data_IF_899674883405
#
_entry.id   IF_899674883405
#
_cell.length_a   1.000
_cell.length_b   1.000
_cell.length_c   1.000
_cell.angle_alpha   90.00
_cell.angle_beta   90.00
_cell.angle_gamma   90.00
#
_symmetry.space_group_name_H-M   'P 1'
#
loop_
_entity.id
_entity.type
_entity.pdbx_description
1 polymer ?
#
# COMPACT_ATOMS: atom_id res chain seq x y z
N UNK A 1 18.84 -27.01 29.11
CA UNK A 1 19.01 -26.56 27.50
C UNK A 1 17.72 -25.54 27.38
N UNK A 2 17.69 -24.56 27.30
CA UNK A 2 16.39 -23.58 26.94
C UNK A 2 17.26 -22.18 27.02
N UNK A 3 18.12 -22.26 25.74
CA UNK A 3 18.41 -21.31 24.85
C UNK A 3 18.99 -20.84 23.51
N UNK A 4 17.72 -21.55 22.78
CA UNK A 4 17.99 -21.23 21.20
C UNK A 4 16.79 -20.96 20.39
N UNK A 5 15.59 -19.98 21.11
CA UNK A 5 14.12 -19.90 21.17
C UNK A 5 13.97 -18.19 20.39
N UNK A 6 15.24 -17.30 21.28
CA UNK A 6 14.64 -15.89 21.16
C UNK A 6 15.74 -15.20 20.67
N UNK A 7 16.60 -15.85 19.57
CA UNK A 7 17.25 -15.36 18.58
C UNK A 7 16.73 -15.06 17.19
N UNK A 8 15.78 -15.61 16.91
CA UNK A 8 14.97 -15.49 15.36
C UNK A 8 14.38 -14.22 15.16
N UNK A 9 13.45 -13.63 16.01
CA UNK A 9 12.68 -12.79 15.92
C UNK A 9 13.29 -11.31 15.51
N UNK A 10 14.06 -11.21 15.58
CA UNK A 10 14.72 -9.60 14.90
C UNK A 10 15.53 -9.73 13.49
N UNK A 11 15.56 -10.42 12.86
CA UNK A 11 16.01 -10.09 11.69
C UNK A 11 15.65 -10.19 10.55
N UNK A 12 13.34 -9.88 10.81
CA UNK A 12 12.70 -10.34 9.85
C UNK A 12 12.34 -9.03 9.29
N UNK A 13 12.09 -8.15 9.72
CA UNK A 13 11.39 -6.74 9.46
C UNK A 13 12.03 -5.88 8.06
N UNK A 14 13.26 -5.75 7.77
CA UNK A 14 14.03 -5.35 6.43
C UNK A 14 13.87 -5.94 5.60
N UNK A 15 13.65 -6.11 4.30
CA UNK A 15 13.67 -6.83 2.82
C UNK A 15 14.82 -6.02 1.65
N UNK A 16 15.51 -6.58 1.18
CA UNK A 16 15.76 -5.93 -0.19
C UNK A 16 14.40 -5.21 -0.94
N UNK A 17 14.91 -4.11 -1.37
CA UNK A 17 13.77 -3.17 -2.27
C UNK A 17 13.52 -3.40 -3.38
N UNK A 18 14.34 -4.70 -4.12
CA UNK A 18 14.07 -5.50 -5.39
C UNK A 18 13.27 -6.76 -4.55
N UNK A 19 12.58 -7.19 -3.47
CA UNK A 19 12.10 -7.93 -3.13
C UNK A 19 11.44 -7.82 -1.72
N UNK A 20 10.89 -7.12 -1.91
CA UNK A 20 9.90 -5.99 -0.73
C UNK A 20 8.85 -6.81 -0.19
N UNK A 21 8.50 -7.98 -1.17
CA UNK A 21 7.23 -9.38 -0.40
C UNK A 21 8.22 -10.40 -0.23
N UNK A 22 9.89 -10.62 0.16
CA UNK A 22 10.87 -11.39 0.44
C UNK A 22 10.31 -12.95 -0.11
N UNK A 23 10.09 -13.08 -1.15
CA UNK A 23 9.73 -14.20 -2.21
C UNK A 23 11.41 -15.23 -2.11
N UNK A 24 12.59 -14.90 -1.85
CA UNK A 24 14.06 -15.96 -1.58
C UNK A 24 13.16 -16.34 -0.26
N UNK A 25 13.39 -15.42 0.81
CA UNK A 25 12.76 -16.39 2.22
C UNK A 25 11.43 -17.24 2.18
N UNK A 26 10.77 -16.87 0.99
CA UNK A 26 9.49 -17.46 1.32
C UNK A 26 9.86 -19.14 0.17
N UNK A 27 9.90 -18.97 -0.37
CA UNK A 27 10.61 -20.15 -1.30
C UNK A 27 11.79 -21.22 -0.41
N UNK A 28 12.32 -20.29 0.37
CA UNK A 28 13.59 -21.42 0.97
C UNK A 28 12.13 -21.99 2.42
N UNK A 29 11.53 -21.02 2.64
CA UNK A 29 11.02 -21.83 3.92
C UNK A 29 9.97 -22.98 2.88
N UNK A 30 9.38 -22.70 1.75
CA UNK A 30 8.26 -23.54 1.01
C UNK A 30 9.22 -25.05 0.67
N UNK A 31 10.47 -24.57 0.18
CA UNK A 31 11.44 -25.86 0.45
C UNK A 31 11.80 -26.61 2.06
N UNK A 32 12.02 -25.88 3.19
CA UNK A 32 12.14 -27.07 4.45
C UNK A 32 10.94 -27.14 4.39
N UNK A 33 9.78 -27.05 3.90
CA UNK A 33 8.31 -27.50 4.56
C UNK A 33 7.88 -28.51 3.40
N UNK A 34 8.49 -28.50 2.49
CA UNK A 34 8.65 -30.29 1.29
C UNK A 34 9.66 -31.02 1.74
N UNK A 35 10.47 -30.21 2.35
CA UNK A 35 11.70 -31.69 2.88
C UNK A 35 10.78 -32.34 4.27
N UNK A 36 10.11 -31.68 5.21
CA UNK A 36 9.66 -31.65 6.63
C UNK A 36 7.88 -32.54 6.17
N UNK A 37 7.10 -32.17 5.13
CA UNK A 37 6.23 -32.67 4.88
C UNK A 37 5.88 -33.84 5.37
N UNK A 38 4.69 -35.10 5.39
CA UNK A 38 4.09 -36.32 5.36
C UNK A 38 3.50 -36.96 4.09
N UNK A 39 4.17 -36.83 3.31
CA UNK A 39 3.90 -37.30 2.01
C UNK A 39 4.90 -38.40 1.47
N UNK A 40 4.29 -39.06 0.29
CA UNK A 40 5.24 -40.22 -0.46
C UNK A 40 6.53 -39.49 -0.80
N UNK A 41 7.21 -40.36 -0.81
CA UNK A 41 8.89 -40.35 -0.73
C UNK A 41 9.03 -40.18 -2.63
N UNK A 42 7.75 -40.67 -3.30
CA UNK A 42 7.98 -40.47 -4.59
C UNK A 42 7.16 -39.04 -4.94
N UNK A 43 6.26 -38.39 -4.51
CA UNK A 43 5.91 -37.01 -4.56
C UNK A 43 7.02 -36.47 -4.01
N UNK A 44 7.19 -35.99 -3.15
CA UNK A 44 8.73 -35.33 -2.41
C UNK A 44 9.58 -34.96 -3.63
N UNK A 45 10.32 -36.31 -3.96
CA UNK A 45 11.13 -36.15 -5.33
C UNK A 45 10.50 -35.71 -6.78
N UNK A 46 9.26 -36.03 -7.44
CA UNK A 46 8.51 -35.50 -8.48
C UNK A 46 8.33 -33.96 -8.19
N UNK A 47 7.75 -33.07 -7.40
CA UNK A 47 7.52 -32.18 -6.63
C UNK A 47 8.87 -31.08 -6.84
N UNK A 48 10.12 -31.74 -6.39
CA UNK A 48 11.67 -31.03 -6.09
C UNK A 48 12.14 -30.69 -7.46
N UNK A 49 12.26 -31.93 -8.44
CA UNK A 49 12.33 -31.75 -9.79
C UNK A 49 11.39 -30.45 -10.59
N UNK A 50 9.72 -30.95 -10.31
CA UNK A 50 9.36 -30.16 -11.22
C UNK A 50 9.43 -28.45 -10.79
N UNK A 51 9.82 -28.19 -9.51
CA UNK A 51 10.85 -27.17 -8.78
C UNK A 51 11.36 -26.11 -9.46
N UNK A 52 12.97 -27.42 -10.08
CA UNK A 52 14.27 -27.53 -10.68
C UNK A 52 13.30 -26.78 -12.11
N UNK A 53 12.62 -27.36 -12.50
CA UNK A 53 11.79 -27.04 -13.87
C UNK A 53 11.69 -26.42 -14.15
N UNK A 54 10.72 -25.59 -13.13
CA UNK A 54 10.11 -24.59 -13.36
C UNK A 54 10.87 -23.14 -13.13
N UNK A 55 11.81 -23.27 -12.31
CA UNK A 55 13.22 -22.22 -12.08
C UNK A 55 13.90 -22.21 -13.06
N UNK A 56 13.80 -23.13 -14.12
CA UNK A 56 15.45 -23.18 -14.94
C UNK A 56 14.84 -23.47 -16.99
N UNK A 57 13.77 -23.66 -16.88
CA UNK A 57 13.37 -24.43 -18.26
C UNK A 57 11.61 -23.53 -18.69
N UNK A 58 11.25 -23.22 -17.53
CA UNK A 58 10.01 -22.78 -18.00
C UNK A 58 10.11 -21.10 -17.77
N UNK A 59 9.69 -20.65 -19.24
CA UNK A 59 9.66 -19.25 -19.09
C UNK A 59 8.30 -18.52 -19.18
N UNK A 60 7.77 -18.58 -18.85
CA UNK A 60 6.21 -18.37 -18.13
C UNK A 60 6.14 -18.61 -17.23
N UNK A 61 6.73 -19.21 -16.12
CA UNK A 61 6.31 -19.16 -14.96
C UNK A 61 7.44 -18.90 -14.15
N UNK A 62 8.79 -18.54 -14.67
CA UNK A 62 10.25 -18.14 -13.77
C UNK A 62 9.85 -17.25 -12.92
N UNK A 63 9.15 -16.39 -12.90
CA UNK A 63 8.83 -15.44 -11.93
C UNK A 63 8.60 -16.00 -10.54
N UNK A 64 9.51 -15.73 -9.34
CA UNK A 64 10.04 -16.50 -8.50
C UNK A 64 8.40 -16.33 -7.01
N UNK A 65 8.04 -15.59 -7.42
CA UNK A 65 6.55 -15.56 -6.69
C UNK A 65 5.65 -16.39 -6.68
N UNK A 66 5.25 -16.64 -8.20
CA UNK A 66 4.45 -17.78 -9.06
C UNK A 66 5.17 -19.19 -8.65
N UNK A 67 6.63 -19.19 -8.44
CA UNK A 67 7.08 -20.76 -8.71
C UNK A 67 6.91 -21.05 -6.57
N UNK A 68 6.96 -19.75 -5.82
CA UNK A 68 6.35 -20.42 -4.59
C UNK A 68 4.99 -20.45 -4.41
N UNK A 69 3.89 -19.83 -5.04
CA UNK A 69 2.87 -19.95 -5.06
C UNK A 69 2.76 -21.67 -5.63
N UNK A 70 2.93 -21.92 -6.76
CA UNK A 70 3.13 -23.21 -7.13
C UNK A 70 3.66 -24.27 -6.02
N UNK A 71 4.62 -24.28 -5.41
CA UNK A 71 5.19 -25.32 -4.68
C UNK A 71 4.70 -25.45 -3.63
N UNK A 72 4.29 -24.34 -2.52
CA UNK A 72 3.15 -24.35 -1.52
C UNK A 72 1.74 -24.88 -1.99
N UNK A 73 1.35 -24.98 -3.21
CA UNK A 73 -0.24 -25.63 -3.86
C UNK A 73 -0.30 -26.98 -4.00
N UNK A 74 1.22 -27.84 -4.38
CA UNK A 74 1.14 -28.75 -4.77
C UNK A 74 1.52 -29.78 -3.61
N UNK A 75 2.38 -29.03 -2.71
CA UNK A 75 2.86 -29.70 -1.24
C UNK A 75 1.50 -29.98 -0.50
N UNK A 76 0.62 -29.28 -0.68
CA UNK A 76 -0.68 -29.20 0.48
C UNK A 76 -1.87 -30.16 -0.41
N UNK A 77 -1.36 -30.25 -1.66
CA UNK A 77 -2.17 -31.36 -2.49
C UNK A 77 -1.84 -32.58 -2.08
N UNK A 78 -0.60 -32.89 -2.29
CA UNK A 78 0.07 -34.41 -1.92
C UNK A 78 -0.65 -34.66 -0.61
N UNK A 79 -0.42 -33.32 0.28
CA UNK A 79 -0.94 -33.80 1.96
C UNK A 79 -2.24 -34.11 2.18
N UNK A 80 -3.44 -33.70 1.34
CA UNK A 80 -4.55 -34.04 1.15
C UNK A 80 -5.16 -34.88 0.20
N UNK A 81 -4.12 -35.27 -0.58
CA UNK A 81 -4.82 -36.54 -1.50
C UNK A 81 -4.87 -37.74 -0.90
N UNK A 82 -5.75 -38.52 -1.15
CA UNK A 82 -5.78 -39.92 -0.51
C UNK A 82 -4.87 -41.15 -1.86
N UNK A 83 -4.28 -40.57 -2.61
CA UNK A 83 -3.53 -41.50 -3.71
C UNK A 83 -1.86 -40.29 -3.71
N UNK A 84 -1.06 -41.03 -3.86
CA UNK A 84 0.08 -40.30 -4.03
C UNK A 84 -0.02 -39.68 -5.42
N UNK A 85 0.65 -38.53 -5.43
CA UNK A 85 0.32 -37.57 -6.91
C UNK A 85 0.85 -37.98 -8.20
N UNK A 86 2.16 -39.46 -7.49
CA UNK A 86 2.54 -39.49 -9.00
C UNK A 86 1.67 -40.96 -8.81
N UNK A 87 0.84 -41.51 -8.93
CA UNK A 87 0.26 -42.21 -9.05
C UNK A 87 -1.41 -41.73 -9.61
N UNK A 88 -1.56 -40.60 -9.67
CA UNK A 88 -2.73 -39.77 -10.71
C UNK A 88 -2.77 -40.22 -12.05
N UNK A 89 -3.99 -41.13 -12.28
CA UNK A 89 -3.51 -41.70 -13.94
C UNK A 89 -4.97 -41.10 -14.27
N UNK A 90 -6.06 -40.68 -13.73
CA UNK A 90 -7.46 -40.13 -14.66
C UNK A 90 -8.03 -38.80 -13.87
N UNK A 91 -8.94 -38.37 -14.22
CA UNK A 91 -9.45 -36.99 -13.84
C UNK A 91 -10.17 -36.91 -12.05
N UNK A 92 -10.77 -38.11 -11.83
CA UNK A 92 -11.66 -38.36 -10.64
C UNK A 92 -10.80 -38.50 -9.48
N UNK A 93 -9.34 -38.96 -9.56
CA UNK A 93 -8.16 -38.61 -8.54
C UNK A 93 -8.51 -36.89 -7.88
N UNK A 94 -8.35 -36.22 -9.20
CA UNK A 94 -8.28 -34.64 -8.35
C UNK A 94 -9.80 -34.05 -8.48
N UNK A 95 -10.57 -34.64 -9.24
CA UNK A 95 -11.94 -33.93 -8.72
C UNK A 95 -12.48 -34.35 -7.14
N UNK A 96 -12.04 -35.06 -6.51
CA UNK A 96 -12.08 -35.64 -5.27
C UNK A 96 -11.71 -34.32 -4.56
N UNK A 97 -10.44 -33.84 -4.76
CA UNK A 97 -9.52 -33.19 -3.92
C UNK A 97 -10.38 -32.04 -4.31
N UNK A 98 -10.65 -31.40 -5.39
CA UNK A 98 -11.15 -29.97 -5.72
C UNK A 98 -12.23 -29.76 -5.29
N UNK A 99 -13.60 -30.88 -4.95
CA UNK A 99 -14.59 -30.66 -4.00
C UNK A 99 -14.31 -30.76 -3.06
N UNK A 100 -13.10 -31.07 -2.24
CA UNK A 100 -12.81 -31.09 -0.94
C UNK A 100 -12.24 -29.46 -0.39
N UNK A 101 -11.64 -28.84 -1.30
CA UNK A 101 -11.43 -27.63 -1.22
C UNK A 101 -12.21 -27.09 -1.50
N UNK A 102 -13.49 -26.51 -2.83
CA UNK A 102 -14.42 -26.12 -2.49
C UNK A 102 -15.40 -26.04 -1.43
N UNK A 103 -15.60 -27.41 -0.34
CA UNK A 103 -16.53 -27.74 0.58
C UNK A 103 -16.06 -26.77 1.68
N UNK A 104 -14.94 -27.02 1.51
CA UNK A 104 -13.99 -25.96 2.95
C UNK A 104 -14.30 -24.69 3.08
N UNK A 105 -14.62 -24.09 4.07
CA UNK A 105 -14.86 -23.06 4.24
C UNK A 105 -14.30 -21.60 4.85
N UNK A 106 -12.80 -22.23 4.89
CA UNK A 106 -11.84 -21.47 5.29
C UNK A 106 -10.82 -21.86 3.40
N UNK A 107 -11.24 -21.89 2.71
CA UNK A 107 -10.72 -22.08 1.58
C UNK A 107 -11.85 -21.01 0.57
N UNK A 108 -11.23 -19.70 0.18
CA UNK A 108 -11.71 -19.11 -0.83
C UNK A 108 -11.63 -19.61 -2.50
N UNK A 109 -12.63 -18.92 -3.14
CA UNK A 109 -12.68 -19.53 -4.58
C UNK A 109 -11.08 -19.38 -5.29
N UNK A 110 -10.83 -17.75 -4.66
CA UNK A 110 -9.41 -17.64 -5.65
C UNK A 110 -8.39 -18.68 -5.18
N UNK A 111 -8.39 -19.23 -4.28
CA UNK A 111 -7.61 -20.30 -3.26
C UNK A 111 -7.51 -21.27 -4.33
N UNK A 112 -8.76 -22.32 -4.22
CA UNK A 112 -9.17 -23.00 -5.19
C UNK A 112 -8.63 -22.72 -6.71
N UNK A 113 -8.79 -21.96 -7.18
CA UNK A 113 -8.36 -21.80 -8.58
C UNK A 113 -6.94 -21.40 -8.56
N UNK A 114 -5.93 -21.46 -7.37
CA UNK A 114 -4.64 -21.63 -7.23
C UNK A 114 -4.20 -22.62 -7.08
N UNK A 115 -5.28 -23.72 -6.87
CA UNK A 115 -4.99 -25.11 -6.57
C UNK A 115 -4.79 -25.66 -7.78
N UNK A 116 -5.79 -25.22 -8.54
CA UNK A 116 -6.37 -26.20 -9.79
C UNK A 116 -4.80 -25.58 -10.80
N UNK A 117 -4.53 -24.60 -10.72
CA UNK A 117 -3.38 -24.14 -11.71
C UNK A 117 -2.45 -24.79 -11.56
N UNK A 118 -2.13 -24.88 -9.94
CA UNK A 118 -0.71 -25.55 -9.90
C UNK A 118 -0.45 -27.15 -10.04
N UNK A 119 -2.04 -27.73 -9.88
CA UNK A 119 -2.37 -29.27 -10.25
C UNK A 119 -2.11 -29.33 -11.49
N UNK A 120 -2.58 -28.63 -12.80
CA UNK A 120 -2.92 -28.74 -13.86
C UNK A 120 -1.31 -28.69 -14.37
N UNK A 121 -0.69 -27.61 -13.96
CA UNK A 121 0.77 -27.62 -14.70
C UNK A 121 1.45 -28.54 -14.08
N UNK A 122 1.22 -29.02 -12.57
CA UNK A 122 2.12 -30.03 -12.24
C UNK A 122 2.17 -31.62 -12.81
N UNK A 123 0.71 -31.48 -13.38
CA UNK A 123 0.09 -32.91 -14.50
C UNK A 123 0.70 -33.04 -15.59
N UNK A 124 0.58 -31.52 -16.45
CA UNK A 124 1.50 -31.37 -17.53
C UNK A 124 2.79 -31.20 -17.64
N UNK A 125 3.69 -30.98 -16.18
CA UNK A 125 4.81 -31.19 -16.65
C UNK A 125 5.52 -32.81 -16.22
N UNK A 126 4.37 -33.41 -15.78
CA UNK A 126 4.11 -35.04 -15.81
C UNK A 126 3.74 -35.81 -16.70
N UNK A 127 3.72 -35.62 -17.64
CA UNK A 127 2.94 -35.87 -19.30
C UNK A 127 1.55 -36.40 -19.03
N UNK A 128 0.60 -36.37 -17.95
CA UNK A 128 -0.26 -36.91 -17.83
C UNK A 128 -1.66 -36.65 -18.95
N UNK A 129 -1.83 -37.39 -19.49
CA UNK A 129 -2.87 -37.24 -20.54
C UNK A 129 -4.08 -36.33 -20.61
N UNK A 130 -4.59 -36.38 -19.44
CA UNK A 130 -5.81 -35.44 -19.24
C UNK A 130 -5.09 -33.93 -18.46
N UNK A 131 -4.32 -33.58 -18.31
CA UNK A 131 -3.90 -32.71 -17.88
C UNK A 131 -4.69 -31.31 -18.05
N UNK A 132 -4.98 -30.98 -19.06
CA UNK A 132 -5.66 -30.58 -20.02
C UNK A 132 -7.28 -30.26 -19.27
N UNK A 133 -7.39 -31.13 -19.24
CA UNK A 133 -9.10 -31.38 -18.60
C UNK A 133 -9.24 -30.63 -17.41
N UNK A 134 -8.14 -30.81 -16.26
CA UNK A 134 -8.02 -30.01 -15.51
C UNK A 134 -8.91 -28.85 -15.15
N UNK A 135 -10.33 -28.71 -14.97
CA UNK A 135 -10.88 -27.36 -14.84
C UNK A 135 -10.12 -25.82 -14.21
N UNK A 136 -9.87 -24.71 -14.37
CA UNK A 136 -9.82 -24.18 -13.99
C UNK A 136 -10.71 -23.15 -13.43
N UNK A 137 -11.32 -22.79 -12.51
CA UNK A 137 -12.37 -21.78 -12.17
C UNK A 137 -12.27 -20.48 -12.86
N UNK A 138 -13.49 -19.94 -13.31
CA UNK A 138 -13.29 -18.69 -13.35
C UNK A 138 -12.69 -17.49 -12.36
N UNK A 139 -11.73 -16.03 -12.46
CA UNK A 139 -11.31 -15.56 -11.32
C UNK A 139 -12.71 -15.17 -10.31
N UNK A 140 -12.85 -14.75 -9.64
CA UNK A 140 -13.78 -14.35 -8.69
C UNK A 140 -13.98 -12.88 -9.17
N UNK A 141 -15.41 -12.64 -9.55
CA UNK A 141 -15.59 -11.78 -9.92
C UNK A 141 -15.35 -10.76 -8.59
N UNK A 142 -14.89 -9.18 -9.01
CA UNK A 142 -14.16 -8.48 -7.95
C UNK A 142 -14.91 -6.92 -8.96
N UNK A 143 -16.08 -6.52 -8.13
CA UNK A 143 -16.35 -5.36 -8.41
C UNK A 143 -15.93 -4.33 -6.79
N UNK A 144 -15.41 -2.86 -7.51
CA UNK A 144 -15.25 -2.08 -6.62
C UNK A 144 -16.66 -1.92 -5.84
N UNK A 145 -17.06 -1.75 -4.50
CA UNK A 145 -17.74 -0.94 -3.91
C UNK A 145 -17.74 0.37 -3.78
N UNK A 146 -18.22 1.49 -3.87
CA UNK A 146 -17.93 2.98 -3.43
C UNK A 146 -18.47 3.29 -2.05
N UNK A 147 -19.36 2.60 -1.60
CA UNK A 147 -19.43 2.56 -0.49
C UNK A 147 -18.52 2.25 1.01
N UNK A 148 -17.21 1.51 0.50
CA UNK A 148 -16.23 0.85 1.10
C UNK A 148 -14.76 1.53 0.76
N UNK A 149 -15.26 2.99 0.28
CA UNK A 149 -13.99 3.98 -0.22
C UNK A 149 -13.22 4.46 1.42
N UNK A 150 -12.02 4.72 1.08
CA UNK A 150 -11.84 5.72 1.83
C UNK A 150 -12.15 6.83 1.89
N UNK A 151 -13.18 7.52 2.67
CA UNK A 151 -13.50 9.16 2.62
C UNK A 151 -12.39 10.08 3.16
N UNK A 152 -12.24 10.98 2.52
CA UNK A 152 -11.34 12.41 3.46
C UNK A 152 -11.14 12.27 4.77
N UNK A 153 -12.52 12.03 5.20
CA UNK A 153 -12.77 12.29 6.72
C UNK A 153 -12.16 11.27 7.29
N UNK A 154 -11.98 10.07 6.72
CA UNK A 154 -10.86 8.21 6.97
C UNK A 154 -9.66 8.88 6.70
N UNK A 155 -9.08 8.99 5.80
CA UNK A 155 -8.02 9.47 5.34
C UNK A 155 -7.34 10.48 6.45
N UNK A 156 -7.96 11.63 6.80
CA UNK A 156 -7.59 12.87 7.42
C UNK A 156 -7.38 12.03 9.33
N UNK A 157 -8.39 11.17 9.34
CA UNK A 157 -8.88 10.52 10.49
C UNK A 157 -7.24 9.71 11.22
N UNK A 158 -6.71 8.84 9.88
CA UNK A 158 -5.33 8.13 10.14
C UNK A 158 -4.58 8.87 9.95
N UNK A 159 -4.08 9.65 9.13
CA UNK A 159 -3.57 10.51 9.18
C UNK A 159 -3.08 11.54 10.60
N UNK A 160 -4.35 11.62 11.08
CA UNK A 160 -3.59 12.13 12.89
C UNK A 160 -3.88 11.18 13.86
N UNK A 161 -4.41 9.60 13.69
CA UNK A 161 -4.12 8.83 14.46
C UNK A 161 -1.95 8.27 13.96
N UNK A 162 -2.07 8.45 13.13
CA UNK A 162 -0.38 8.56 12.73
C UNK A 162 0.38 9.11 13.39
N UNK A 163 0.12 10.19 14.24
CA UNK A 163 0.70 10.97 15.03
C UNK A 163 1.06 10.45 16.50
N UNK A 164 0.47 9.67 17.03
CA UNK A 164 0.69 8.82 18.01
C UNK A 164 1.16 7.73 17.82
N UNK A 165 1.68 7.26 17.19
CA UNK A 165 3.14 6.74 16.33
C UNK A 165 4.27 7.33 16.32
N UNK A 166 5.56 6.57 16.98
CA UNK A 166 6.92 6.87 16.81
C UNK A 166 7.28 7.00 15.56
N UNK A 167 6.51 6.91 14.54
CA UNK A 167 6.95 7.10 12.90
C UNK A 167 6.30 7.55 12.46
N UNK A 168 5.89 8.61 12.81
CA UNK A 168 4.47 9.33 12.31
C UNK A 168 4.66 10.00 10.77
N UNK A 169 6.02 10.40 10.83
CA UNK A 169 6.15 11.13 8.80
C UNK A 169 6.53 9.58 7.96
N UNK A 170 6.84 8.89 8.37
CA UNK A 170 6.97 7.39 7.39
C UNK A 170 5.35 7.03 7.39
N UNK A 171 5.22 7.19 8.01
CA UNK A 171 3.51 6.15 8.40
C UNK A 171 2.35 7.29 7.12
N UNK A 172 2.66 8.40 7.28
CA UNK A 172 1.82 9.80 6.87
C UNK A 172 2.43 9.53 5.33
N UNK A 173 3.77 9.44 4.95
CA UNK A 173 4.18 9.29 3.97
C UNK A 173 4.18 8.28 2.92
N UNK A 174 4.08 6.83 3.70
CA UNK A 174 3.30 6.07 3.17
C UNK A 174 2.08 5.81 2.96
N UNK A 175 0.98 6.12 3.50
CA UNK A 175 -0.51 6.14 3.34
C UNK A 175 -0.93 7.83 2.52
N UNK A 176 -0.72 8.41 2.31
CA UNK A 176 -0.03 9.58 1.62
C UNK A 176 0.00 8.98 -0.39
N UNK A 177 1.35 8.65 0.03
CA UNK A 177 1.74 7.90 -1.66
C UNK A 177 1.02 7.16 -2.34
N UNK A 178 0.50 5.74 -1.52
CA UNK A 178 -0.75 4.94 -1.44
C UNK A 178 -1.95 5.58 -2.69
N UNK A 179 -2.31 6.77 -1.41
CA UNK A 179 -3.61 7.21 -2.19
C UNK A 179 -3.31 8.00 -3.19
N UNK A 180 -2.62 9.06 -2.98
CA UNK A 180 -2.33 10.32 -4.36
C UNK A 180 -1.52 9.37 -5.57
N UNK A 181 -0.84 8.33 -5.45
CA UNK A 181 -0.07 7.79 -6.68
C UNK A 181 -1.08 6.97 -7.27
N UNK A 182 -2.13 5.82 -6.50
CA UNK A 182 -2.59 4.26 -6.42
C UNK A 182 -1.51 3.76 -6.80
N UNK A 183 -0.39 3.55 -6.30
CA UNK A 183 0.36 2.53 -6.74
C UNK A 183 0.63 1.32 -5.95
N UNK A 184 0.44 -0.13 -6.02
CA UNK A 184 0.73 -0.97 -5.54
C UNK A 184 1.64 -0.61 -4.41
N UNK A 185 1.37 -1.13 -3.20
CA UNK A 185 2.14 -1.18 -2.25
C UNK A 185 3.62 -1.55 -1.95
N UNK A 186 3.74 -2.60 -3.06
CA UNK A 186 4.96 -3.58 -3.48
C UNK A 186 5.75 -2.15 -4.17
N UNK A 187 4.86 -1.60 -5.17
CA UNK A 187 6.07 -0.72 -5.73
C UNK A 187 6.41 0.65 -4.87
N UNK A 188 5.45 1.11 -3.95
CA UNK A 188 5.59 1.92 -3.07
C UNK A 188 7.20 1.73 -2.30
N UNK A 189 7.27 0.43 -1.57
CA UNK A 189 7.82 0.45 -0.66
C UNK A 189 9.29 -0.22 -1.22
N UNK A 190 8.94 -0.35 -3.01
CA UNK A 190 10.30 -0.60 -3.48
C UNK A 190 11.20 0.88 -4.10
N UNK A 191 10.17 1.78 -3.91
CA UNK A 191 11.03 3.18 -4.25
C UNK A 191 12.51 3.21 -3.64
N UNK A 192 13.32 3.99 -3.94
CA UNK A 192 14.86 4.58 -3.41
C UNK A 192 14.71 5.99 -3.42
N UNK A 193 15.49 6.66 -2.17
CA UNK A 193 15.80 7.91 -2.40
C UNK A 193 16.02 8.87 -3.82
N UNK A 194 17.00 7.92 -4.78
CA UNK A 194 17.01 7.73 -5.87
C UNK A 194 15.70 8.28 -7.22
N UNK A 195 14.67 7.92 -6.83
CA UNK A 195 13.53 7.58 -7.55
C UNK A 195 12.60 9.03 -7.25
N UNK A 196 13.01 9.75 -5.87
CA UNK A 196 12.07 11.07 -5.99
C UNK A 196 13.18 12.04 -6.58
N UNK A 197 11.72 12.75 -7.13
CA UNK A 197 12.66 13.99 -8.04
C UNK A 197 11.31 15.29 -7.68
N UNK A 198 11.77 15.80 -6.80
CA UNK A 198 10.91 16.88 -6.07
C UNK A 198 11.64 18.49 -6.30
N UNK A 199 12.75 18.72 -7.12
CA UNK A 199 13.45 19.53 -7.42
C UNK A 199 12.38 21.13 -8.09
N UNK A 200 11.74 20.21 -8.72
CA UNK A 200 10.54 21.54 -9.57
C UNK A 200 9.21 21.18 -8.99
N UNK A 201 8.09 22.20 -9.03
CA UNK A 201 6.73 21.76 -9.03
C UNK A 201 6.14 19.95 -9.26
N UNK A 202 6.39 20.33 -10.36
CA UNK A 202 6.65 19.03 -10.95
C UNK A 202 6.57 17.94 -10.49
N UNK A 203 6.70 17.30 -8.94
CA UNK A 203 6.98 16.19 -8.37
C UNK A 203 6.53 14.93 -8.86
N UNK A 204 7.64 14.10 -9.32
CA UNK A 204 7.45 12.47 -9.40
C UNK A 204 8.34 11.75 -8.61
N UNK A 205 7.93 10.81 -8.28
CA UNK A 205 8.24 9.41 -8.32
C UNK A 205 8.51 7.96 -9.33
N UNK A 206 9.94 7.97 -9.87
CA UNK A 206 10.28 6.82 -10.68
C UNK A 206 10.29 5.51 -10.17
N UNK A 207 9.65 4.39 -10.85
CA UNK A 207 9.52 3.36 -10.54
C UNK A 207 10.38 2.88 -10.76
N UNK A 208 10.76 1.77 -9.48
CA UNK A 208 11.76 0.81 -9.16
C UNK A 208 11.83 -0.48 -10.57
N UNK A 209 12.30 -0.77 -11.38
CA UNK A 209 11.92 -1.38 -12.41
C UNK A 209 13.08 -2.89 -12.15
N UNK A 210 13.79 -2.69 -10.95
CA UNK A 210 14.56 -3.84 -10.59
C UNK A 210 13.84 -4.46 -9.54
N UNK A 211 12.54 -4.17 -8.92
CA UNK A 211 11.90 -4.48 -7.99
C UNK A 211 10.56 -5.55 -9.05
N UNK A 212 9.85 -6.51 -8.38
CA UNK A 212 8.56 -7.38 -8.75
C UNK A 212 7.87 -6.14 -8.95
N UNK A 213 7.36 -4.94 -9.99
CA UNK A 213 6.57 -3.95 -9.92
C UNK A 213 5.82 -4.58 -11.27
N UNK A 214 5.69 -5.41 -11.37
CA UNK A 214 4.83 -6.11 -12.33
C UNK A 214 4.03 -5.46 -13.77
N UNK A 215 6.07 -4.86 -14.23
CA UNK A 215 5.78 -3.99 -15.69
C UNK A 215 5.74 -3.04 -15.70
N UNK A 216 5.27 -2.48 -14.03
CA UNK A 216 5.15 -0.60 -14.40
C UNK A 216 6.70 -0.07 -14.12
N UNK A 217 6.42 1.10 -14.92
CA UNK A 217 7.87 1.92 -15.24
C UNK A 217 7.57 3.45 -15.33
N UNK A 218 8.73 4.23 -15.53
CA UNK A 218 8.43 5.28 -15.76
C UNK A 218 8.29 6.54 -14.58
N UNK A 219 8.05 7.71 -14.99
CA UNK A 219 8.15 8.61 -13.84
C UNK A 219 6.02 8.85 -13.08
N UNK A 220 6.14 8.85 -12.27
CA UNK A 220 4.83 8.93 -11.71
C UNK A 220 4.23 10.17 -11.00
N UNK A 221 3.20 11.12 -11.21
CA UNK A 221 3.41 12.16 -10.41
C UNK A 221 3.00 12.21 -9.05
N UNK A 222 3.60 13.11 -8.14
CA UNK A 222 3.15 13.19 -7.16
C UNK A 222 2.59 14.27 -6.94
N UNK A 223 1.20 14.43 -6.34
CA UNK A 223 0.72 15.53 -5.96
C UNK A 223 0.32 16.27 -4.49
N UNK A 224 -0.10 16.06 -3.90
CA UNK A 224 -0.85 16.34 -2.62
C UNK A 224 0.48 15.62 -1.66
N UNK A 225 0.91 14.22 -1.93
CA UNK A 225 1.57 13.79 -0.98
C UNK A 225 2.64 13.86 -0.97
N UNK A 226 2.95 15.32 -1.87
CA UNK A 226 4.69 15.89 -2.14
C UNK A 226 4.97 16.26 -0.50
N UNK A 227 4.35 16.85 0.16
CA UNK A 227 4.49 17.41 1.31
C UNK A 227 5.18 16.29 2.54
N UNK A 228 4.17 15.67 2.45
CA UNK A 228 4.04 14.10 3.77
C UNK A 228 5.56 13.74 3.44
N UNK A 229 5.89 13.54 2.06
CA UNK A 229 7.14 12.81 1.64
C UNK A 229 8.30 13.32 1.90
N UNK A 230 8.10 14.69 1.88
CA UNK A 230 9.14 15.55 2.15
C UNK A 230 9.50 16.18 3.63
N UNK A 231 8.55 15.88 4.54
CA UNK A 231 8.70 15.83 5.69
C UNK A 231 9.09 14.70 6.24
N UNK A 232 9.05 13.62 5.83
CA UNK A 232 9.47 12.46 5.87
C UNK A 232 11.44 12.18 5.68
N UNK A 233 11.34 12.80 4.32
CA UNK A 233 12.30 12.96 3.94
C UNK A 233 13.56 13.69 4.88
N UNK A 234 13.27 14.70 4.83
CA UNK A 234 13.92 15.47 6.23
C UNK A 234 14.15 14.89 7.55
N UNK A 235 13.70 13.58 7.65
CA UNK A 235 13.53 13.21 8.95
C UNK A 235 14.04 11.73 8.63
N UNK A 236 14.74 11.53 7.33
CA UNK A 236 14.87 10.24 6.91
C UNK A 236 16.36 9.61 7.87
N UNK A 237 16.19 8.24 8.06
CA UNK A 237 17.63 7.83 8.61
C UNK A 237 18.99 8.32 7.88
N UNK A 238 18.40 7.83 6.46
CA UNK A 238 19.46 7.58 5.21
C UNK A 238 19.20 8.36 3.70
N UNK A 239 18.86 9.83 4.63
CA UNK A 239 18.56 10.90 3.42
C UNK A 239 19.69 10.86 2.33
N UNK A 240 20.42 10.47 2.44
CA UNK A 240 21.82 11.13 1.33
C UNK A 240 22.31 9.75 0.21
N UNK A 241 21.61 8.41 1.31
CA UNK A 241 22.18 7.32 0.61
C UNK A 241 21.34 7.14 -0.83
N UNK A 242 21.58 7.17 -1.80
CA UNK A 242 20.94 7.32 -3.18
C UNK A 242 19.93 5.64 -3.03
N UNK A 243 20.42 4.47 -2.69
CA UNK A 243 19.76 3.48 -2.50
C UNK A 243 18.98 2.85 -1.29
N UNK A 244 19.13 3.65 -0.83
CA UNK A 244 18.15 3.58 0.70
C UNK A 244 16.83 3.99 0.02
N UNK A 245 16.19 2.76 0.63
CA UNK A 245 14.26 2.92 0.64
C UNK A 245 14.09 3.99 1.31
N UNK A 246 13.13 4.54 -0.14
CA UNK A 246 12.34 5.49 0.70
C UNK A 246 11.33 5.57 2.02
N UNK A 247 11.02 4.03 1.99
CA UNK A 247 10.02 3.64 3.15
C UNK A 247 10.70 2.98 3.96
N UNK A 248 12.11 4.06 4.76
CA UNK A 248 12.59 2.88 5.72
C UNK A 248 12.22 2.35 7.51
N UNK A 249 13.09 1.62 7.76
CA UNK A 249 13.08 1.69 9.24
C UNK A 249 13.11 2.88 10.22
N UNK A 250 12.48 3.28 11.14
CA UNK A 250 12.68 4.41 11.88
C UNK A 250 13.17 4.21 13.39
N UNK A 251 13.45 2.86 13.83
CA UNK A 251 14.44 2.77 14.74
C UNK A 251 15.25 1.12 14.90
N UNK A 252 16.24 1.04 15.63
CA UNK A 252 16.69 0.04 16.04
C UNK A 252 17.36 -0.37 14.13
N UNK A 253 18.00 0.49 13.42
CA UNK A 253 19.01 0.45 11.96
C UNK A 253 20.55 1.20 12.56
N UNK A 254 21.17 0.14 11.61
CA UNK A 254 22.46 0.31 11.46
C UNK A 254 23.22 0.76 9.79
N UNK A 255 24.31 1.09 9.46
CA UNK A 255 24.81 1.95 8.87
C UNK A 255 24.67 1.58 7.49
N UNK A 256 24.82 0.23 7.54
CA UNK A 256 25.00 -1.05 6.68
C UNK A 256 23.24 -0.96 5.86
N UNK A 257 22.44 -0.95 6.54
CA UNK A 257 21.13 -1.38 6.28
C UNK A 257 20.04 0.12 5.57
N UNK A 258 19.93 -0.40 4.40
CA UNK A 258 19.00 0.26 3.39
C UNK A 258 17.78 -0.10 2.87
N UNK A 259 17.32 -1.29 3.27
CA UNK A 259 16.47 -1.61 2.89
C UNK A 259 15.29 -1.47 3.36
N UNK A 260 13.97 -2.02 2.60
CA UNK A 260 12.72 -1.49 2.71
C UNK A 260 11.82 -2.51 3.92
N UNK A 261 10.66 -1.96 4.71
CA UNK A 261 9.86 -2.44 5.27
C UNK A 261 9.34 -3.45 4.43
N UNK A 262 9.17 -4.76 5.05
CA UNK A 262 8.80 -6.16 4.34
C UNK A 262 6.98 -5.61 4.33
N UNK A 263 6.70 -5.98 3.19
CA UNK A 263 4.95 -5.58 2.85
C UNK A 263 3.93 -6.02 3.26
N UNK A 264 4.31 -7.31 3.88
CA UNK A 264 3.25 -8.11 5.26
C UNK A 264 3.16 -7.20 6.68
N UNK A 265 4.91 -6.82 6.82
CA UNK A 265 4.65 -5.57 8.10
C UNK A 265 4.38 -4.48 7.73
N UNK A 266 4.29 -3.83 6.36
CA UNK A 266 3.60 -2.10 5.97
C UNK A 266 2.29 -2.27 5.75
N UNK A 267 1.44 -3.55 5.99
CA UNK A 267 -0.32 -3.61 5.75
C UNK A 267 -0.19 -3.71 7.28
N UNK A 268 0.25 -4.63 7.98
CA UNK A 268 -0.29 -4.28 9.29
C UNK A 268 -0.40 -3.48 10.03
N UNK A 269 1.15 -2.06 9.55
CA UNK A 269 1.31 -0.92 9.98
C UNK A 269 -0.17 0.20 9.51
N UNK A 270 -0.28 -0.42 8.49
CA UNK A 270 -1.49 0.44 7.88
C UNK A 270 -3.22 -0.21 8.47
N UNK A 271 -3.33 -1.05 9.03
CA UNK A 271 -4.16 -1.57 9.73
C UNK A 271 -4.19 -0.71 11.59
N UNK A 272 -3.15 -0.86 11.91
CA UNK A 272 -2.75 -0.26 13.22
C UNK A 272 -2.99 1.30 13.08
N UNK A 273 -2.81 1.95 12.12
CA UNK A 273 -3.06 3.46 11.79
C UNK A 273 -4.99 3.20 11.62
N UNK A 274 -5.61 2.23 10.97
CA UNK A 274 -6.73 2.11 10.75
C UNK A 274 -7.85 2.10 12.51
N UNK A 275 -7.22 1.33 12.90
CA UNK A 275 -7.74 0.88 14.33
C UNK A 275 -7.92 1.78 15.26
N UNK A 276 -6.21 2.62 15.60
CA UNK A 276 -6.33 4.26 16.21
C UNK A 276 -7.33 4.83 15.59
N UNK A 277 -7.55 5.46 14.31
CA UNK A 277 -8.23 6.25 13.75
C UNK A 277 -9.77 5.50 14.37
N UNK A 278 -10.05 4.45 14.53
CA UNK A 278 -11.41 4.04 15.38
C UNK A 278 -11.92 3.56 13.90
N UNK A 279 -11.20 3.27 13.04
CA UNK A 279 -12.07 2.26 11.12
C UNK A 279 -11.65 0.73 12.04
N UNK A 280 -12.33 0.32 10.79
CA UNK A 280 -12.75 -1.27 10.45
C UNK A 280 -10.93 -1.53 10.02
N UNK A 281 -10.16 -2.36 11.22
CA UNK A 281 -8.53 -2.34 10.41
C UNK A 281 -8.70 -3.97 8.89
N UNK A 282 -10.06 -4.25 9.05
CA UNK A 282 -10.10 -5.51 7.99
C UNK A 282 -10.09 -4.90 6.43
N UNK A 283 -10.96 -3.86 6.55
CA UNK A 283 -11.70 -3.13 5.30
C UNK A 283 -10.30 -2.00 4.99
N UNK A 284 -9.57 -1.55 6.17
CA UNK A 284 -8.68 -0.81 5.44
C UNK A 284 -6.95 -1.57 5.32
N UNK A 285 -7.13 -2.07 3.57
CA UNK A 285 -5.85 -2.03 3.13
C UNK A 285 -5.52 -1.73 1.98
N UNK A 286 -4.05 -1.69 1.97
CA UNK A 286 -3.29 -1.38 0.80
C UNK A 286 -4.32 -1.31 -0.95
N UNK A 287 -4.55 -2.33 -1.15
CA UNK A 287 -5.56 -2.62 -2.36
C UNK A 287 -6.50 -1.59 -2.36
N UNK A 288 -7.64 -0.86 -1.16
CA UNK A 288 -8.69 -0.11 -1.39
C UNK A 288 -8.06 1.52 -1.47
N UNK A 289 -7.19 1.79 -1.05
CA UNK A 289 -6.09 2.83 -1.48
C UNK A 289 -6.09 3.19 -2.99
N UNK A 290 -5.58 1.87 -3.72
CA UNK A 290 -5.88 1.88 -4.90
C UNK A 290 -7.21 2.00 -5.66
N UNK A 291 -8.00 1.45 -5.09
CA UNK A 291 -9.22 1.40 -5.35
C UNK A 291 -10.38 2.89 -5.63
N UNK A 292 -10.11 3.32 -4.64
CA UNK A 292 -10.38 4.89 -4.19
C UNK A 292 -9.92 5.74 -4.98
N UNK A 293 -8.61 5.60 -4.71
CA UNK A 293 -7.63 6.73 -5.95
C UNK A 293 -8.10 7.24 -7.26
N UNK A 294 -8.23 5.94 -8.01
CA UNK A 294 -8.74 5.28 -9.57
C UNK A 294 -10.45 5.73 -9.36
N UNK A 295 -11.15 5.94 -8.40
CA UNK A 295 -12.39 6.04 -8.40
C UNK A 295 -12.70 7.34 -8.74
N UNK A 296 -11.79 8.20 -7.50
CA UNK A 296 -11.68 9.70 -7.18
C UNK A 296 -11.43 10.12 -8.36
N UNK A 297 -10.43 9.83 -9.20
CA UNK A 297 -9.99 10.22 -10.21
C UNK A 297 -10.96 10.12 -11.71
N UNK A 298 -11.83 9.21 -11.59
CA UNK A 298 -12.87 9.29 -12.44
C UNK A 298 -14.15 9.75 -11.92
N UNK A 299 -14.70 10.20 -11.24
CA UNK A 299 -15.53 10.59 -10.19
C UNK A 299 -15.20 12.42 -10.61
N UNK A 300 -14.37 12.66 -9.42
CA UNK A 300 -13.81 14.00 -9.07
C UNK A 300 -13.23 14.75 -9.37
N UNK A 301 -12.27 14.27 -10.43
CA UNK A 301 -10.79 14.66 -10.90
C UNK A 301 -11.24 14.82 -12.77
N UNK A 302 -12.34 14.23 -13.18
CA UNK A 302 -13.09 14.30 -14.53
C UNK A 302 -11.28 13.43 -15.68
N UNK A 303 -10.26 12.83 -14.82
CA UNK A 303 -9.27 12.36 -15.64
C UNK A 303 -9.95 11.34 -16.87
N UNK A 304 -9.17 11.35 -17.99
CA UNK A 304 -9.62 10.63 -19.05
C UNK A 304 -9.06 9.23 -18.51
N UNK A 305 -9.64 7.82 -19.13
CA UNK A 305 -9.49 6.63 -19.36
C UNK A 305 -7.67 6.10 -19.38
N UNK A 306 -7.42 6.97 -20.51
CA UNK A 306 -6.00 6.81 -20.71
C UNK A 306 -4.77 7.69 -19.48
N UNK A 307 -5.20 8.62 -18.93
CA UNK A 307 -4.35 9.39 -17.82
C UNK A 307 -4.51 8.39 -16.68
N UNK A 308 -5.62 7.75 -16.57
CA UNK A 308 -5.67 7.02 -15.28
C UNK A 308 -4.96 5.64 -15.16
N UNK A 309 -5.17 4.88 -16.64
CA UNK A 309 -4.47 3.59 -17.26
C UNK A 309 -3.03 4.26 -16.65
N UNK A 310 -2.25 5.23 -17.28
CA UNK A 310 -1.19 5.70 -17.06
C UNK A 310 -0.44 6.02 -16.07
N UNK A 311 -0.96 6.25 -14.90
CA UNK A 311 -1.37 6.53 -13.43
C UNK A 311 -0.59 5.33 -12.86
N UNK A 312 -1.30 4.47 -12.97
CA UNK A 312 -1.57 3.26 -12.66
C UNK A 312 -1.34 1.81 -13.25
N UNK A 313 -0.29 2.17 -14.09
CA UNK A 313 0.37 1.24 -15.05
C UNK A 313 -0.88 0.14 -15.31
N UNK A 314 -1.50 -0.17 -15.92
CA UNK A 314 -2.44 -0.58 -16.67
C UNK A 314 -2.28 -0.80 -17.91
N UNK A 315 -2.13 -1.38 -18.77
CA UNK A 315 -2.00 -1.80 -20.31
C UNK A 315 -3.18 -1.11 -21.54
N UNK A 316 -2.84 -0.35 -21.95
CA UNK A 316 -3.34 1.06 -22.88
C UNK A 316 -5.18 -0.19 -23.08
N UNK A 317 -4.79 -1.38 -23.42
CA UNK A 317 -6.06 -2.14 -23.76
C UNK A 317 -7.08 -2.81 -22.75
N UNK A 318 -6.51 -2.97 -21.16
CA UNK A 318 -7.07 -3.10 -20.10
C UNK A 318 -8.96 -2.76 -20.14
N UNK A 319 -9.41 -3.79 -19.43
CA UNK A 319 -11.05 -3.53 -19.57
C UNK A 319 -10.88 -2.95 -17.69
N UNK A 320 -9.77 -3.23 -17.31
CA UNK A 320 -10.08 -3.21 -15.70
C UNK A 320 -11.07 -1.82 -15.18
N UNK A 321 -11.58 -1.23 -16.11
CA UNK A 321 -12.40 0.24 -15.98
C UNK A 321 -13.70 -0.91 -15.67
N UNK A 322 -14.38 -1.70 -16.26
CA UNK A 322 -15.42 -2.34 -15.83
C UNK A 322 -15.42 -2.50 -13.96
N UNK A 323 -14.44 -2.79 -13.72
CA UNK A 323 -14.54 -3.22 -12.13
C UNK A 323 -14.58 -1.50 -11.27
N UNK A 324 -14.64 -0.20 -11.83
CA UNK A 324 -14.66 0.64 -11.10
C UNK A 324 -16.09 1.38 -11.61
N UNK A 325 -16.47 1.30 -13.38
CA UNK A 325 -17.84 1.98 -13.48
C UNK A 325 -18.82 1.89 -12.70
N UNK A 326 -18.86 1.84 -11.42
CA UNK A 326 -19.96 2.27 -11.01
C UNK A 326 -20.36 3.62 -10.31
N UNK A 327 -20.59 4.37 -11.63
CA UNK A 327 -21.21 5.89 -11.45
C UNK A 327 -22.67 5.09 -11.67
N UNK A 328 -23.45 5.58 -11.23
CA UNK A 328 -24.84 5.44 -11.04
C UNK A 328 -25.59 5.87 -12.23
N UNK A 329 -26.29 5.12 -13.21
CA UNK A 329 -27.01 6.21 -14.38
C UNK A 329 -26.86 7.58 -14.06
N UNK A 330 -27.76 8.13 -12.69
CA UNK A 330 -28.03 9.45 -11.76
C UNK A 330 -26.82 9.91 -12.46
N UNK A 331 -25.73 9.63 -11.49
CA UNK A 331 -24.40 10.22 -11.65
C UNK A 331 -23.68 10.58 -12.83
N UNK A 332 -23.87 9.88 -13.72
CA UNK A 332 -23.93 9.83 -15.11
C UNK A 332 -24.20 11.00 -15.64
N UNK A 333 -25.47 10.85 -16.08
CA UNK A 333 -26.26 11.96 -16.22
C UNK A 333 -26.37 13.39 -15.70
N UNK A 334 -26.04 13.71 -14.42
CA UNK A 334 -25.73 14.39 -13.62
C UNK A 334 -24.72 15.11 -14.33
N UNK A 335 -23.34 14.50 -14.22
CA UNK A 335 -21.66 14.49 -15.40
C UNK A 335 -22.22 15.36 -16.46
N UNK A 336 -22.88 14.64 -17.17
CA UNK A 336 -23.14 15.14 -18.41
C UNK A 336 -24.16 16.35 -18.43
N UNK A 337 -25.25 16.44 -17.42
CA UNK A 337 -25.65 17.42 -17.85
C UNK A 337 -24.74 18.99 -16.95
N UNK A 338 -24.40 18.64 -16.04
CA UNK A 338 -22.94 19.43 -16.03
C UNK A 338 -22.19 20.36 -16.73
N UNK A 339 -21.62 19.15 -18.00
CA UNK A 339 -20.72 19.52 -19.19
C UNK A 339 -21.93 19.87 -20.12
N UNK A 340 -22.98 20.09 -20.48
CA UNK A 340 -23.92 20.57 -21.13
C UNK A 340 -24.62 21.62 -20.02
N UNK A 341 -24.75 22.05 -19.00
CA UNK A 341 -25.04 23.18 -18.63
C UNK A 341 -26.37 23.41 -18.11
N UNK A 342 -26.94 22.25 -18.21
CA UNK A 342 -28.36 21.72 -19.20
C UNK A 342 -28.95 21.36 -17.19
N UNK A 343 -29.88 21.98 -16.38
CA UNK A 343 -30.87 21.98 -15.48
C UNK A 343 -30.35 23.25 -14.83
N UNK A 344 -31.67 23.85 -13.74
CA UNK A 344 -31.46 24.66 -12.73
C UNK A 344 -30.25 24.42 -11.95
N UNK A 345 -29.60 26.07 -11.74
CA UNK A 345 -28.52 25.67 -10.57
C UNK A 345 -29.42 25.69 -9.40
N UNK A 346 -30.02 24.93 -8.79
CA UNK A 346 -30.11 24.57 -7.58
C UNK A 346 -29.23 24.47 -7.33
N UNK A 347 -28.99 25.32 -5.99
CA UNK A 347 -28.02 25.02 -5.09
C UNK A 347 -27.12 23.86 -4.28
N UNK A 348 -26.31 22.95 -5.27
CA UNK A 348 -26.14 21.54 -4.63
C UNK A 348 -24.95 22.57 -4.30
N UNK A 349 -25.53 22.64 -3.01
CA UNK A 349 -24.40 22.91 -2.07
C UNK A 349 -22.71 22.27 -2.00
N UNK A 350 -21.73 22.83 -2.84
CA UNK A 350 -20.94 22.70 -2.51
C UNK A 350 -19.75 22.76 -1.08
N UNK A 351 -20.74 22.15 -0.19
CA UNK A 351 -20.33 22.01 0.93
C UNK A 351 -19.58 20.55 1.21
N UNK A 352 -18.48 20.69 0.18
CA UNK A 352 -17.47 20.39 0.56
C UNK A 352 -16.35 22.20 0.77
N UNK A 353 -16.49 22.28 2.47
CA UNK A 353 -17.27 23.73 2.84
C UNK A 353 -15.72 24.27 2.29
N UNK A 354 -15.90 25.80 2.10
CA UNK A 354 -14.49 26.95 1.76
C UNK A 354 -12.87 26.46 2.22
N UNK A 355 -12.65 25.60 1.29
CA UNK A 355 -11.38 25.01 1.52
C UNK A 355 -10.27 25.41 0.46
N UNK A 356 -9.10 25.98 0.50
CA UNK A 356 -8.23 26.36 -0.19
C UNK A 356 -7.50 25.16 -1.23
N UNK A 357 -7.98 25.31 -2.62
CA UNK A 357 -7.50 24.40 -3.29
C UNK A 357 -5.62 24.21 -3.29
N UNK A 358 -5.44 25.27 -2.80
CA UNK A 358 -3.51 25.19 -2.63
C UNK A 358 -3.32 26.44 -1.20
N UNK A 359 -2.29 25.78 -0.97
CA UNK A 359 -1.83 26.40 0.21
C UNK A 359 -1.19 28.05 -0.44
N UNK A 360 -1.62 29.36 0.00
CA UNK A 360 -1.48 30.78 -0.37
C UNK A 360 0.08 30.76 -0.27
N UNK A 361 0.34 30.28 0.90
CA UNK A 361 2.11 30.17 1.00
C UNK A 361 2.92 29.32 0.30
N UNK A 362 2.82 28.45 0.28
CA UNK A 362 3.59 27.41 -0.49
C UNK A 362 3.31 26.59 -1.20
N UNK A 363 1.86 26.93 -1.99
CA UNK A 363 1.42 26.21 -3.43
C UNK A 363 1.19 25.00 -3.44
N UNK A 364 1.04 24.08 -2.08
CA UNK A 364 1.26 22.64 -2.42
C UNK A 364 -0.45 22.60 -2.25
N UNK A 365 -0.80 21.68 -3.10
CA UNK A 365 -2.35 21.64 -3.56
C UNK A 365 -2.74 20.83 -2.40
N UNK A 366 -3.76 20.94 -1.74
CA UNK A 366 -4.41 20.84 -0.47
C UNK A 366 -5.88 19.71 -0.91
N UNK A 367 -6.38 19.00 -0.21
CA UNK A 367 -8.16 18.39 -0.11
C UNK A 367 -8.87 18.58 0.71
N UNK A 368 -8.77 19.99 1.29
CA UNK A 368 -10.13 20.31 1.66
C UNK A 368 -10.19 19.54 3.70
N UNK A 369 -10.19 20.41 4.06
CA UNK A 369 -10.56 20.34 5.38
C UNK A 369 -8.97 19.76 6.55
N UNK A 370 -8.08 20.41 6.06
CA UNK A 370 -6.49 20.86 7.07
C UNK A 370 -6.65 22.20 7.14
N UNK A 371 -6.24 21.94 8.53
CA UNK A 371 -5.60 23.69 9.76
C UNK A 371 -4.78 24.13 8.66
N UNK A 372 -3.98 23.12 8.79
CA UNK A 372 -2.06 23.62 8.11
C UNK A 372 -1.85 23.37 7.25
N UNK A 373 -1.00 23.91 6.44
CA UNK A 373 -0.73 23.85 5.11
C UNK A 373 0.51 22.02 5.68
N UNK A 374 0.22 21.16 4.93
CA UNK A 374 1.01 19.87 5.03
C UNK A 374 2.92 20.15 4.50
N UNK A 375 3.05 21.08 3.55
CA UNK A 375 3.70 20.99 3.41
C UNK A 375 5.01 22.20 4.10
N UNK A 376 4.33 23.19 4.07
CA UNK A 376 5.19 24.63 5.18
C UNK A 376 4.35 24.62 6.74
N UNK A 377 3.49 24.11 7.22
CA UNK A 377 2.60 23.92 8.38
C UNK A 377 2.16 25.58 8.61
N UNK A 378 2.15 26.36 7.47
CA UNK A 378 1.56 27.74 7.20
C UNK A 378 -0.07 27.42 7.77
N UNK A 379 -0.24 28.46 8.33
CA UNK A 379 -1.72 28.17 9.27
C UNK A 379 -2.40 28.59 7.55
N UNK A 380 -3.43 27.63 7.28
CA UNK A 380 -4.70 27.70 6.33
C UNK A 380 -6.12 28.55 6.41
N UNK A 381 -6.38 29.25 7.90
CA UNK A 381 -7.65 29.57 8.02
C UNK A 381 -6.79 31.15 8.86
N UNK A 382 -7.31 32.24 8.64
CA UNK A 382 -7.08 33.48 9.18
C UNK A 382 -7.01 33.52 10.96
N UNK A 383 -7.83 32.61 11.39
CA UNK A 383 -8.44 32.16 13.05
C UNK A 383 -7.08 31.79 13.57
N UNK A 384 -6.04 30.84 12.90
CA UNK A 384 -5.27 29.76 13.26
C UNK A 384 -3.91 30.91 12.77
N UNK A 385 -4.04 31.69 12.29
CA UNK A 385 -2.65 32.58 12.07
C UNK A 385 -2.15 33.34 13.88
N UNK A 386 -3.33 34.30 14.36
CA UNK A 386 -3.21 34.56 15.50
C UNK A 386 -2.93 33.92 16.50
N UNK A 387 -3.36 32.85 16.35
CA UNK A 387 -3.12 31.85 17.39
C UNK A 387 -1.78 31.29 17.78
N UNK A 388 -0.83 30.95 16.07
CA UNK A 388 0.46 30.78 15.88
C UNK A 388 1.45 31.83 16.35
N UNK A 389 1.18 32.98 16.18
CA UNK A 389 1.75 34.15 16.78
C UNK A 389 1.93 34.05 18.39
N UNK A 390 1.09 33.95 18.95
CA UNK A 390 0.99 33.86 19.85
C UNK A 390 1.86 32.94 20.76
N UNK A 391 1.90 31.50 20.09
CA UNK A 391 2.77 30.54 20.29
C UNK A 391 4.15 30.70 20.42
N UNK A 392 4.23 31.68 19.06
CA UNK A 392 5.82 31.77 19.06
C UNK A 392 6.39 32.62 20.12
N UNK A 393 5.78 33.96 19.82
CA UNK A 393 6.14 34.81 20.93
C UNK A 393 6.35 34.38 22.44
N UNK A 394 5.50 33.02 22.60
CA UNK A 394 5.83 33.17 24.09
C UNK A 394 7.03 32.01 24.21
N UNK A 395 7.01 30.99 23.33
CA UNK A 395 8.50 30.30 22.71
C UNK A 395 9.75 31.44 23.33
N UNK A 396 9.34 32.80 21.98
CA UNK A 396 10.92 33.40 22.01
C UNK A 396 10.98 34.09 22.94
N UNK A 397 9.59 34.27 23.62
CA UNK A 397 10.07 35.02 25.31
C UNK A 397 10.73 33.55 26.42
N UNK A 398 10.08 32.81 25.93
CA UNK A 398 10.86 31.29 27.08
C UNK A 398 12.78 31.40 26.98
N UNK A 399 12.74 31.55 25.89
CA UNK A 399 14.58 31.47 24.85
C UNK A 399 15.24 32.58 25.50
N UNK A 400 14.58 33.54 25.04
CA UNK A 400 15.39 34.78 25.70
C UNK A 400 15.42 34.92 27.41
N UNK A 401 14.66 33.70 27.57
CA UNK A 401 14.94 34.15 28.98
C UNK A 401 16.04 32.74 30.10
N UNK A 402 16.79 32.15 28.44
CA UNK A 402 16.62 30.62 29.29
C UNK A 402 18.36 31.05 29.14
N UNK A 403 19.01 30.64 30.10
CA UNK A 403 20.48 30.22 30.59
C UNK A 403 21.37 29.02 30.46
N UNK A 404 20.24 27.90 30.16
CA UNK A 404 20.64 26.76 30.45
C UNK A 404 20.65 25.93 28.88
N UNK A 405 21.92 25.49 28.52
CA UNK A 405 21.94 25.17 27.16
C UNK A 405 21.92 23.93 27.20
N UNK A 406 20.93 22.77 28.10
CA UNK A 406 20.03 21.62 27.72
C UNK A 406 18.78 21.84 27.37
N UNK A 407 18.09 22.87 27.90
CA UNK A 407 16.78 23.84 27.53
C UNK A 407 16.90 24.57 26.32
N UNK A 408 17.84 24.87 25.74
CA UNK A 408 18.20 25.24 24.45
C UNK A 408 18.44 24.54 23.21
N UNK A 409 18.50 23.44 23.78
CA UNK A 409 18.31 22.30 22.85
C UNK A 409 16.95 21.45 22.61
N UNK A 410 16.23 21.87 23.90
CA UNK A 410 15.03 21.01 24.02
C UNK A 410 14.06 22.48 22.92
N UNK A 411 14.15 24.02 23.31
CA UNK A 411 13.92 24.88 22.88
C UNK A 411 13.91 24.43 21.22
N UNK A 412 15.18 24.77 20.41
CA UNK A 412 15.13 24.52 19.25
C UNK A 412 14.60 22.86 18.39
N UNK A 413 14.78 21.95 19.30
CA UNK A 413 13.98 20.97 18.77
C UNK A 413 12.64 21.30 18.85
N UNK A 414 12.01 22.22 19.99
CA UNK A 414 10.54 22.46 19.94
C UNK A 414 10.01 23.25 18.82
N UNK A 415 11.07 24.02 18.39
CA UNK A 415 10.72 25.15 17.10
C UNK A 415 10.85 24.73 15.91
N UNK A 416 11.80 23.55 15.31
CA UNK A 416 12.05 22.85 14.66
C UNK A 416 10.42 21.71 14.06
N UNK A 417 10.05 21.54 15.39
CA UNK A 417 8.81 20.53 15.34
C UNK A 417 8.05 21.70 14.90
N UNK A 418 7.35 22.85 15.81
CA UNK A 418 6.41 24.05 15.43
C UNK A 418 6.48 24.33 13.68
N UNK A 419 7.46 24.69 13.28
CA UNK A 419 7.23 24.67 11.68
C UNK A 419 7.39 23.69 10.84
N UNK A 420 7.73 22.59 11.17
CA UNK A 420 7.91 21.63 10.02
C UNK A 420 6.88 20.79 10.23
N UNK A 421 6.25 20.73 11.71
CA UNK A 421 5.44 19.01 11.77
C UNK A 421 4.12 20.10 12.22
N UNK A 422 2.99 20.44 10.86
CA UNK A 422 1.87 20.70 11.06
C UNK A 422 0.81 20.45 12.05
N UNK A 423 0.58 19.02 12.78
CA UNK A 423 0.01 18.56 13.63
C UNK A 423 0.43 19.16 14.92
N UNK A 424 2.11 18.95 15.05
CA UNK A 424 2.22 19.53 16.20
C UNK A 424 2.02 21.12 16.82
N UNK A 425 2.17 21.94 15.68
CA UNK A 425 2.06 23.19 15.22
C UNK A 425 -0.10 23.12 15.86
N UNK A 426 -0.76 22.29 15.42
CA UNK A 426 -2.39 22.09 15.56
C UNK A 426 -2.83 21.92 17.04
N UNK A 427 -1.79 21.07 17.55
CA UNK A 427 -2.03 20.59 19.35
C UNK A 427 -1.70 21.59 19.80
N UNK A 428 -0.93 22.47 19.84
CA UNK A 428 -0.39 24.07 20.52
C UNK A 428 -1.21 25.02 20.44
N UNK A 429 -1.81 25.05 19.48
CA UNK A 429 -2.86 26.29 18.57
C UNK A 429 -4.41 25.48 19.30
N UNK A 430 -4.50 24.35 19.71
CA UNK A 430 -5.29 23.64 20.60
C UNK A 430 -6.71 24.04 19.31
N UNK A 431 -7.57 23.00 20.13
CA UNK A 431 -9.05 22.55 19.04
C UNK A 431 -10.17 23.24 19.56
N UNK A 432 -10.30 24.14 18.72
CA UNK A 432 -11.69 23.98 18.89
C UNK A 432 -13.03 23.53 17.32
N UNK A 433 -12.98 22.55 17.34
CA UNK A 433 -14.08 21.86 16.68
C UNK A 433 -14.97 21.52 17.49
N UNK A 434 -16.33 21.94 17.39
CA UNK A 434 -17.25 22.08 18.13
C UNK A 434 -18.41 22.24 16.34
N UNK A 435 -18.93 21.62 16.47
CA UNK A 435 -19.93 21.20 15.73
C UNK A 435 -20.18 22.26 14.75
N UNK A 436 -20.40 22.27 13.20
CA UNK A 436 -21.39 23.19 12.15
C UNK A 436 -22.78 22.04 11.99
N UNK A 437 -23.54 22.31 13.11
CA UNK A 437 -24.49 21.37 12.96
C UNK A 437 -25.44 22.00 10.99
N UNK A 438 -25.72 21.33 10.95
CA UNK A 438 -26.85 21.51 9.64
C UNK A 438 -28.29 21.99 10.31
N UNK A 439 -28.18 23.29 9.69
CA UNK A 439 -29.27 24.48 9.16
C UNK A 439 -29.45 24.73 7.70
#
# INVERSE_FOLDING_TARGET
MKTSIIQTVVSGVMVDTDDVQGYETKYENQMDLLDEADIDARDRDAILKWVHYLRTRDNDVGKKGTVVNHLNKIRLTAERANISLVDIKQIEDIESIVVQLKDNPDIGPGTVRNYQKAIRKFLDYRDVGFADDVTIDPPPERKHDPDKEITDNELNAMLQAANELDSAAREKALIALLRDTGLRIGAVLSLQMKHVNFESDRATVTINTDANVKGADGPKPVTWSRAYVSNWIDIHPRPDVKHAALIHKTRRWSDDEDGALRQQYAGRRIQKIATAAGLDAERIHAHLFRGTAISEWMRDDGLNDQAIKHRVDWSPDSRMFEVYSRVSDEEWNEQIFEHYNIGESGDKDKSRGHGLDRCPHCQTPLRGGERFCPACAGALHSRDVTKVEDVENATFESAKNNEDPAQEITIDEFRRRFRNDPDFRAKLVGEEFRHYDSS
#
